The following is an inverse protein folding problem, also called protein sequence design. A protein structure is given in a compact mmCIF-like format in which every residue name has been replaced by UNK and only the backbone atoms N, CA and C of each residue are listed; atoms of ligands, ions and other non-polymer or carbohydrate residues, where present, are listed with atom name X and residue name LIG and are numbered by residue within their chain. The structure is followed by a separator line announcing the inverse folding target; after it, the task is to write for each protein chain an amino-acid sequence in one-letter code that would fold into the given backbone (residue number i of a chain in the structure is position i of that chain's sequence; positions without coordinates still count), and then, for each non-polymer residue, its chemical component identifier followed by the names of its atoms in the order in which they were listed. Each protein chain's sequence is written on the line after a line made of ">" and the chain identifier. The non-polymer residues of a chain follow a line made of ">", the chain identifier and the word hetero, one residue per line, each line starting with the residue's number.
data_IF_625261438230
#
_entry.id   IF_625261438230
#
_cell.length_a   1.000
_cell.length_b   1.000
_cell.length_c   1.000
_cell.angle_alpha   90.00
_cell.angle_beta   90.00
_cell.angle_gamma   90.00
#
_symmetry.space_group_name_H-M   'P 1'
#
loop_
_entity.id
_entity.type
_entity.pdbx_description
1 polymer ?
#
# COMPACT_ATOMS: atom_id res chain seq x y z
N UNK A 1 -7.87 1.07 -10.86
CA UNK A 1 -9.37 1.45 -10.91
C UNK A 1 -9.32 0.43 -9.41
N UNK A 2 -9.29 -0.71 -8.87
CA UNK A 2 -9.58 -0.99 -7.90
C UNK A 2 -8.22 -1.84 -7.21
N UNK A 3 -8.19 -1.82 -5.82
CA UNK A 3 -7.10 -2.25 -5.73
C UNK A 3 -7.81 -3.89 -5.01
N UNK A 4 -7.43 -4.70 -5.07
CA UNK A 4 -7.34 -6.20 -4.06
C UNK A 4 -6.38 -6.77 -3.56
N UNK A 5 -5.34 -6.10 -3.49
CA UNK A 5 -4.56 -6.05 -1.99
C UNK A 5 -4.98 -5.08 -0.85
N UNK A 6 -4.31 -4.92 -0.29
CA UNK A 6 -4.25 -4.14 0.89
C UNK A 6 -3.59 -4.59 2.60
N UNK A 7 -3.52 -4.06 3.46
CA UNK A 7 -3.46 -4.63 4.77
C UNK A 7 -4.16 -5.53 5.20
N UNK A 8 -3.17 -6.78 5.52
CA UNK A 8 -3.86 -8.34 5.92
C UNK A 8 -4.68 -8.25 7.12
N UNK A 9 -6.09 -8.76 6.80
CA UNK A 9 -7.07 -8.95 8.13
C UNK A 9 -7.59 -10.39 8.19
N UNK A 10 -7.95 -10.55 9.43
CA UNK A 10 -9.01 -12.30 9.53
C UNK A 10 -9.99 -11.62 9.11
N UNK A 11 -10.82 -12.64 9.77
CA UNK A 11 -12.41 -12.54 9.09
C UNK A 11 -13.10 -11.21 9.79
N UNK A 12 -12.74 -10.97 11.08
CA UNK A 12 -13.03 -9.65 11.86
C UNK A 12 -12.51 -8.07 11.08
N UNK A 13 -11.73 -8.30 10.09
CA UNK A 13 -10.95 -7.21 9.95
C UNK A 13 -10.01 -6.31 10.69
N UNK A 14 -9.39 -7.24 11.92
CA UNK A 14 -8.59 -7.12 12.85
C UNK A 14 -7.13 -7.24 11.82
N UNK A 15 -6.33 -6.10 11.63
CA UNK A 15 -4.48 -6.51 11.44
C UNK A 15 -4.10 -6.94 12.19
N UNK A 16 -2.78 -7.28 11.69
CA UNK A 16 -1.54 -8.44 12.95
C UNK A 16 -1.45 -7.09 13.96
N UNK A 17 -1.58 -5.82 13.33
CA UNK A 17 -1.12 -4.61 14.58
C UNK A 17 -2.84 -4.66 15.63
N UNK A 18 -2.35 -4.89 17.04
CA UNK A 18 -3.70 -5.05 17.93
C UNK A 18 -4.02 -3.77 17.94
N UNK A 19 -5.35 -3.77 18.04
CA UNK A 19 -6.15 -2.46 18.01
C UNK A 19 -6.51 -1.87 17.17
N UNK A 20 -5.86 -2.45 15.89
CA UNK A 20 -6.05 -1.62 14.18
C UNK A 20 -6.52 -2.64 13.39
N UNK A 21 -8.00 -2.24 12.77
CA UNK A 21 -8.32 -2.24 11.59
C UNK A 21 -8.70 -1.88 10.64
N UNK A 22 -9.11 -3.02 9.98
CA UNK A 22 -8.87 -2.08 8.15
C UNK A 22 -10.27 -3.19 7.13
N UNK A 23 -10.61 -2.32 6.56
CA UNK A 23 -12.13 -2.87 6.35
C UNK A 23 -12.14 -1.93 4.46
N UNK A 24 -12.64 -2.46 3.95
CA UNK A 24 -13.07 -1.77 2.19
C UNK A 24 -11.83 -2.50 1.67
N UNK A 25 -11.69 -1.27 0.63
CA UNK A 25 -10.20 -1.33 0.01
C UNK A 25 -9.34 -1.35 -0.06
N UNK A 26 -8.83 -0.16 1.49
CA UNK A 26 -7.52 -0.52 2.02
C UNK A 26 -7.15 -2.11 2.79
N UNK A 27 -8.34 -2.56 2.75
CA UNK A 27 -7.97 -4.17 3.07
C UNK A 27 -8.07 -5.71 2.19
N UNK A 28 -6.43 -6.38 2.74
CA UNK A 28 -6.74 -7.92 2.41
C UNK A 28 -7.30 -8.73 2.95
N UNK A 29 -8.82 -9.36 3.00
CA UNK A 29 -9.40 -9.50 3.34
C UNK A 29 -9.35 -11.23 2.60
N UNK A 30 -9.12 -11.34 1.55
CA UNK A 30 -9.19 -12.49 0.49
C UNK A 30 -9.86 -13.04 -0.24
N UNK A 31 -11.23 -11.68 0.06
CA UNK A 31 -12.42 -12.16 -0.88
C UNK A 31 -11.96 -11.92 -2.49
N UNK A 32 -11.27 -11.27 -2.93
CA UNK A 32 -10.75 -10.99 -4.00
C UNK A 32 -9.96 -11.89 -4.86
N UNK A 33 -9.43 -12.49 -4.12
CA UNK A 33 -7.89 -13.64 -4.58
C UNK A 33 -6.90 -12.76 -5.39
N UNK A 34 -6.94 -12.97 -6.55
CA UNK A 34 -6.39 -12.46 -7.65
C UNK A 34 -7.06 -11.39 -8.83
N UNK A 35 -7.88 -11.26 -8.64
CA UNK A 35 -8.77 -10.60 -9.18
C UNK A 35 -10.41 -10.28 -8.81
N UNK A 36 -11.14 -9.38 -8.69
CA UNK A 36 -12.30 -8.86 -8.22
C UNK A 36 -13.32 -9.12 -9.10
N UNK A 37 -14.71 -9.69 -8.82
CA UNK A 37 -15.67 -9.51 -9.25
C UNK A 37 -16.48 -8.14 -9.20
N UNK A 38 -17.32 -8.28 -10.09
CA UNK A 38 -18.09 -6.57 -9.90
C UNK A 38 -18.88 -6.51 -9.17
N UNK A 39 -19.42 -5.32 -8.49
CA UNK A 39 -20.27 -5.42 -7.47
C UNK A 39 -20.09 -6.22 -5.83
N UNK A 40 -18.97 -6.69 -5.81
CA UNK A 40 -18.82 -7.20 -4.03
C UNK A 40 -18.06 -6.18 -3.10
N UNK A 41 -17.33 -5.02 -3.85
CA UNK A 41 -16.52 -4.31 -3.03
C UNK A 41 -17.48 -3.40 -1.96
N UNK A 42 -18.12 -3.05 -2.43
CA UNK A 42 -19.41 -2.11 -1.36
C UNK A 42 -20.16 -3.35 -0.07
N UNK A 43 -20.18 -4.76 -0.52
CA UNK A 43 -20.66 -5.47 -0.05
C UNK A 43 -19.74 -5.96 1.07
N UNK A 44 -18.42 -6.03 0.73
CA UNK A 44 -17.34 -6.29 1.97
C UNK A 44 -17.19 -5.39 2.45
N UNK A 45 -16.97 -4.14 1.69
CA UNK A 45 -16.57 -2.89 2.79
C UNK A 45 -17.91 -2.51 4.16
N UNK A 46 -18.76 -2.92 3.66
CA UNK A 46 -20.58 -2.90 4.79
C UNK A 46 -20.15 -4.31 5.70
N UNK A 47 -20.13 -5.66 5.50
CA UNK A 47 -20.19 -6.47 5.95
C UNK A 47 -18.41 -6.24 7.23
N UNK A 48 -17.60 -6.03 6.40
CA UNK A 48 -16.21 -5.93 7.50
C UNK A 48 -16.48 -4.47 8.37
N UNK A 49 -17.35 -3.59 7.91
CA UNK A 49 -16.99 -2.45 8.85
C UNK A 49 -17.64 -2.62 10.06
N UNK A 50 -19.30 -3.42 9.58
CA UNK A 50 -19.43 -3.93 10.76
C UNK A 50 -19.44 -5.03 11.71
N UNK A 51 -18.18 -5.81 11.16
CA UNK A 51 -17.35 -6.50 12.06
C UNK A 51 -16.59 -5.58 12.61
N UNK A 52 -15.75 -4.87 12.31
CA UNK A 52 -15.57 -3.86 12.87
C UNK A 52 -15.69 -3.19 14.21
N UNK A 53 -16.89 -3.12 14.12
CA UNK A 53 -17.50 -2.29 14.90
C UNK A 53 -17.89 -3.10 15.80
N UNK A 54 -18.61 -4.42 16.08
CA UNK A 54 -19.00 -5.60 17.01
C UNK A 54 -18.06 -5.71 18.07
N UNK A 55 -16.31 -5.73 17.29
CA UNK A 55 -15.43 -6.35 18.08
C UNK A 55 -14.73 -5.18 18.36
N UNK A 56 -14.73 -3.92 18.10
CA UNK A 56 -14.46 -2.84 18.66
C UNK A 56 -14.74 -2.32 19.73
N UNK A 57 -16.06 -2.57 20.31
CA UNK A 57 -16.86 -1.71 20.75
C UNK A 57 -16.80 -3.52 22.28
N UNK A 58 -16.83 -4.31 21.67
CA UNK A 58 -16.59 -5.28 22.84
C UNK A 58 -15.19 -5.65 23.33
N UNK A 59 -14.47 -5.20 22.52
CA UNK A 59 -12.67 -4.87 23.50
C UNK A 59 -12.66 -3.77 23.89
N UNK A 60 -13.22 -2.65 23.60
CA UNK A 60 -13.31 -1.35 24.47
C UNK A 60 -13.20 -1.30 25.96
N UNK A 61 -13.90 -1.96 26.83
CA UNK A 61 -13.75 -2.18 28.02
C UNK A 61 -12.62 -2.60 28.91
N UNK A 62 -11.97 -3.91 27.38
CA UNK A 62 -10.65 -4.42 28.15
C UNK A 62 -9.53 -3.59 27.95
N UNK A 63 -9.62 -2.54 27.10
CA UNK A 63 -8.41 -1.70 26.53
C UNK A 63 -8.00 -1.01 28.16
N UNK A 64 -6.82 -1.43 28.84
CA UNK A 64 -6.13 -0.64 29.77
C UNK A 64 -5.92 0.74 29.40
N UNK A 65 -5.27 1.79 30.39
CA UNK A 65 -5.18 3.44 30.17
C UNK A 65 -4.22 3.55 29.12
N UNK A 66 -4.93 4.47 28.31
CA UNK A 66 -3.86 4.95 27.34
C UNK A 66 -2.72 5.33 27.10
N UNK A 67 -1.64 5.05 26.58
CA UNK A 67 -0.15 5.51 26.78
C UNK A 67 -0.25 6.97 26.33
N UNK A 68 0.49 7.78 26.89
CA UNK A 68 1.00 8.83 26.75
C UNK A 68 1.49 9.07 24.85
N UNK A 69 1.06 10.14 24.12
CA UNK A 69 1.55 10.20 23.21
C UNK A 69 1.99 10.97 22.95
N UNK A 70 3.46 10.93 22.34
CA UNK A 70 4.59 12.44 21.99
C UNK A 70 3.75 13.11 21.23
N UNK A 71 3.74 14.72 21.36
CA UNK A 71 3.32 15.73 20.18
C UNK A 71 4.38 15.28 19.07
N UNK A 72 3.68 15.91 18.36
CA UNK A 72 4.81 15.84 17.01
C UNK A 72 5.79 16.93 17.27
N UNK A 73 7.09 16.15 16.66
CA UNK A 73 8.35 17.52 16.95
C UNK A 73 8.70 17.82 15.13
N UNK A 74 8.44 18.73 15.05
CA UNK A 74 8.93 19.85 13.91
C UNK A 74 9.73 20.27 13.61
N UNK A 75 10.73 20.15 14.83
CA UNK A 75 11.96 21.59 15.39
C UNK A 75 13.16 20.98 14.31
N UNK A 76 13.76 21.92 14.00
CA UNK A 76 14.73 21.86 12.50
C UNK A 76 13.89 21.85 11.15
N UNK A 77 13.14 21.64 11.02
CA UNK A 77 11.92 21.81 9.62
C UNK A 77 11.73 23.14 9.69
N UNK A 78 11.90 23.68 7.75
CA UNK A 78 11.54 24.93 7.40
C UNK A 78 10.56 24.58 6.17
N UNK A 79 9.92 26.20 5.69
CA UNK A 79 8.87 25.78 5.07
C UNK A 79 9.33 25.15 3.39
N UNK A 80 8.78 24.43 2.67
CA UNK A 80 9.03 24.06 1.34
C UNK A 80 9.51 24.74 1.08
N UNK A 81 11.04 25.20 0.36
CA UNK A 81 11.30 26.15 -0.77
C UNK A 81 11.04 25.80 -2.23
N UNK A 82 10.96 24.42 -2.01
CA UNK A 82 11.21 23.50 -3.79
C UNK A 82 9.64 22.64 -3.81
N UNK A 83 8.44 23.34 -3.61
CA UNK A 83 7.43 22.52 -4.28
C UNK A 83 7.66 21.71 -5.60
N UNK A 84 7.92 21.97 -6.68
CA UNK A 84 7.93 22.01 -7.66
C UNK A 84 9.50 20.25 -7.49
N UNK A 85 9.81 19.96 -6.33
CA UNK A 85 10.46 18.80 -6.43
C UNK A 85 9.47 17.79 -6.47
N UNK A 86 8.30 18.14 -5.23
CA UNK A 86 7.76 17.22 -4.67
C UNK A 86 6.40 16.80 -6.10
N UNK A 87 6.45 18.34 -6.89
CA UNK A 87 5.35 17.80 -8.14
C UNK A 87 5.76 17.22 -9.08
N UNK A 88 7.22 16.66 -9.31
CA UNK A 88 7.83 16.56 -10.21
C UNK A 88 8.08 15.16 -9.82
N UNK A 89 8.48 14.62 -8.35
CA UNK A 89 8.90 12.94 -8.12
C UNK A 89 7.88 12.21 -7.90
N UNK A 90 6.19 13.13 -7.99
CA UNK A 90 5.02 12.82 -7.96
C UNK A 90 4.90 12.22 -9.81
N UNK A 91 4.96 12.89 -10.42
CA UNK A 91 4.97 12.55 -11.73
C UNK A 91 5.96 11.65 -12.26
N UNK A 92 6.66 11.62 -12.12
CA UNK A 92 8.33 10.45 -12.01
C UNK A 92 7.36 9.24 -11.44
N UNK A 93 6.88 9.37 -10.16
CA UNK A 93 6.10 7.96 -9.71
C UNK A 93 4.98 7.57 -10.46
N UNK A 94 4.38 8.28 -10.59
CA UNK A 94 3.44 7.81 -11.80
C UNK A 94 3.16 6.97 -13.71
N UNK A 95 4.48 7.39 -13.63
CA UNK A 95 4.95 7.16 -14.85
C UNK A 95 5.64 5.85 -14.99
N UNK A 96 6.58 6.01 -13.66
CA UNK A 96 7.01 4.47 -13.54
C UNK A 96 6.39 3.18 -13.47
N UNK A 97 5.22 3.69 -12.15
CA UNK A 97 3.93 2.94 -11.69
C UNK A 97 3.49 2.33 -13.84
N UNK A 98 2.88 3.28 -14.45
CA UNK A 98 2.50 2.80 -15.35
C UNK A 98 3.33 2.54 -16.65
N UNK A 99 4.44 2.50 -17.16
CA UNK A 99 5.24 1.96 -17.87
C UNK A 99 5.44 0.77 -17.46
N UNK A 100 5.94 0.29 -16.26
CA UNK A 100 6.75 -0.68 -15.76
C UNK A 100 5.65 -1.57 -14.86
N UNK A 101 4.69 -1.64 -14.43
CA UNK A 101 4.13 -1.67 -13.45
C UNK A 101 2.91 -2.22 -14.06
N UNK A 102 2.80 -1.69 -15.00
CA UNK A 102 1.04 -1.91 -15.50
C UNK A 102 0.30 -3.36 -15.61
N UNK A 103 -0.04 -3.13 -16.63
CA UNK A 103 -1.15 -4.64 -17.05
C UNK A 103 -0.08 -5.60 -17.35
N UNK A 104 0.95 -5.37 -18.37
CA UNK A 104 1.47 -6.53 -18.66
C UNK A 104 3.48 -6.20 -18.07
N UNK A 105 3.77 -6.99 -17.53
CA UNK A 105 5.01 -7.11 -16.71
C UNK A 105 6.51 -8.05 -17.28
N UNK A 106 7.40 -7.74 -16.86
CA UNK A 106 8.45 -8.34 -17.19
C UNK A 106 9.51 -8.28 -15.80
N UNK A 107 10.61 -9.23 -15.81
CA UNK A 107 11.49 -8.76 -14.55
C UNK A 107 12.32 -7.88 -15.03
N UNK A 108 12.91 -7.20 -16.48
CA UNK A 108 13.29 -6.19 -16.68
C UNK A 108 12.98 -5.13 -16.09
N UNK A 109 11.82 -5.09 -16.63
CA UNK A 109 10.34 -3.75 -16.03
C UNK A 109 10.23 -3.42 -14.28
N UNK A 110 10.18 -4.63 -14.02
CA UNK A 110 10.25 -4.49 -12.59
C UNK A 110 11.71 -4.13 -12.06
N UNK A 111 12.37 -5.04 -12.57
CA UNK A 111 14.01 -3.90 -11.99
C UNK A 111 14.48 -2.82 -12.17
N UNK A 112 14.52 -2.32 -13.20
CA UNK A 112 14.03 -1.14 -13.50
C UNK A 112 12.85 -0.04 -12.45
N UNK A 113 11.79 -0.67 -12.52
CA UNK A 113 10.80 0.19 -11.73
C UNK A 113 11.01 -0.04 -9.93
N UNK A 114 12.08 -0.93 -9.35
CA UNK A 114 12.45 -0.79 -8.38
C UNK A 114 13.77 0.11 -7.74
N UNK A 115 14.52 0.46 -8.94
CA UNK A 115 15.70 0.87 -9.19
C UNK A 115 14.95 2.51 -8.76
N UNK A 116 14.31 2.73 -9.00
CA UNK A 116 13.55 4.27 -9.26
C UNK A 116 12.92 3.91 -7.95
N UNK A 117 12.05 3.80 -7.68
CA UNK A 117 11.64 3.36 -6.54
C UNK A 117 12.49 3.94 -5.40
N UNK A 118 13.21 3.14 -5.70
CA UNK A 118 14.49 3.66 -4.32
C UNK A 118 15.26 4.78 -4.31
N UNK A 119 15.57 5.50 -5.27
CA UNK A 119 15.81 6.63 -5.26
C UNK A 119 14.59 7.57 -5.13
N UNK A 120 13.63 7.87 -5.42
CA UNK A 120 12.37 8.63 -5.46
C UNK A 120 12.29 8.55 -4.13
N UNK A 121 12.49 7.61 -2.87
CA UNK A 121 12.31 7.54 -1.62
C UNK A 121 13.58 8.05 -1.02
N UNK A 122 15.05 7.80 -1.38
CA UNK A 122 16.08 8.57 -0.66
C UNK A 122 16.18 10.17 -0.97
N UNK A 123 15.09 10.50 -1.99
CA UNK A 123 15.63 12.12 -2.34
C UNK A 123 13.95 12.65 -1.46
N UNK A 124 12.66 11.63 -1.29
CA UNK A 124 11.81 12.17 -0.71
C UNK A 124 11.86 12.66 0.88
N UNK A 125 12.36 11.28 1.63
CA UNK A 125 12.95 11.41 3.10
C UNK A 125 13.66 11.89 3.31
N UNK A 126 14.78 12.88 2.43
CA UNK A 126 15.74 13.70 2.95
C UNK A 126 14.73 15.14 3.00
N UNK A 127 14.05 15.67 1.87
CA UNK A 127 13.02 16.49 1.66
C UNK A 127 11.77 16.43 3.57
N UNK A 128 11.42 15.16 3.58
CA UNK A 128 10.88 15.49 4.94
C UNK A 128 11.51 15.30 6.02
N UNK A 129 12.82 15.30 5.91
CA UNK A 129 13.34 15.42 7.22
C UNK A 129 14.08 16.88 7.26
N UNK A 130 13.73 17.83 6.16
CA UNK A 130 14.67 19.14 5.99
C UNK A 130 13.03 20.18 5.78
N UNK A 131 11.97 19.70 5.70
CA UNK A 131 10.67 20.63 5.26
C UNK A 131 9.53 20.16 6.54
N UNK A 132 8.61 21.48 6.58
CA UNK A 132 8.12 20.97 7.20
C UNK A 132 6.66 20.75 6.59
N UNK A 133 6.00 19.80 7.41
CA UNK A 133 4.97 18.78 6.79
C UNK A 133 4.26 18.75 5.97
N UNK A 134 3.51 18.77 4.87
CA UNK A 134 2.56 19.16 3.43
C UNK A 134 1.99 18.07 3.63
N UNK A 135 0.37 18.42 3.22
CA UNK A 135 -0.05 16.86 2.33
C UNK A 135 0.48 16.70 1.23
N UNK A 136 0.81 17.47 0.31
CA UNK A 136 1.44 16.26 -0.61
C UNK A 136 2.89 15.66 -0.55
N UNK A 137 3.36 15.90 0.60
CA UNK A 137 5.04 15.56 1.03
C UNK A 137 3.85 13.92 1.13
N UNK A 138 3.54 14.11 1.96
CA UNK A 138 2.83 13.34 3.19
C UNK A 138 2.27 12.59 2.11
N UNK A 139 1.48 12.86 0.52
CA UNK A 139 0.88 11.83 -0.43
C UNK A 139 1.66 11.18 -0.70
N UNK A 140 2.87 12.27 -1.72
CA UNK A 140 4.09 11.66 -1.79
C UNK A 140 4.72 10.79 -1.95
N UNK A 141 5.35 10.38 -0.58
CA UNK A 141 5.80 9.56 0.39
C UNK A 141 4.70 8.15 0.45
N UNK A 142 3.92 8.13 0.94
CA UNK A 142 2.76 7.58 1.30
C UNK A 142 2.51 6.66 -0.14
N UNK A 143 2.83 7.13 -1.07
CA UNK A 143 2.64 6.48 -2.60
C UNK A 143 3.60 5.81 -2.83
N UNK A 144 4.78 6.48 -2.64
CA UNK A 144 6.22 5.90 -2.78
C UNK A 144 6.25 4.70 -1.79
N UNK A 145 5.67 4.49 -0.79
CA UNK A 145 5.70 3.07 0.10
C UNK A 145 4.74 2.31 -0.77
N UNK A 146 3.62 2.73 -1.06
CA UNK A 146 2.65 1.75 -1.25
C UNK A 146 3.31 1.27 -2.69
N UNK A 147 3.50 1.62 -3.74
CA UNK A 147 4.32 1.65 -5.21
C UNK A 147 5.60 0.44 -4.69
N UNK A 148 6.56 1.25 -3.74
CA UNK A 148 7.62 -0.15 -3.02
C UNK A 148 6.71 -1.45 -2.97
N UNK A 149 5.66 -1.77 -2.07
CA UNK A 149 4.97 -3.17 -2.08
C UNK A 149 4.32 -3.72 -2.92
N UNK A 150 4.19 -2.57 -3.95
CA UNK A 150 3.20 -3.17 -5.40
C UNK A 150 4.48 -4.14 -6.23
N UNK A 151 5.54 -3.14 -6.56
CA UNK A 151 6.75 -3.75 -7.23
C UNK A 151 7.03 -4.91 -6.65
N UNK A 152 7.70 -4.61 -5.50
CA UNK A 152 8.08 -5.52 -5.00
C UNK A 152 7.48 -6.85 -4.47
N UNK A 153 5.81 -6.98 -4.35
CA UNK A 153 5.07 -8.05 -4.46
C UNK A 153 5.02 -8.66 -6.21
N UNK A 154 4.95 -7.47 -7.13
CA UNK A 154 4.96 -8.30 -8.30
C UNK A 154 6.37 -8.69 -8.51
N UNK A 155 7.62 -8.63 -8.62
CA UNK A 155 8.83 -9.04 -8.71
C UNK A 155 8.67 -10.81 -7.81
N UNK A 156 8.11 -10.46 -6.70
CA UNK A 156 8.23 -12.29 -5.80
C UNK A 156 7.28 -13.18 -6.69
N UNK A 157 5.98 -12.79 -7.22
CA UNK A 157 5.18 -13.30 -8.12
C UNK A 157 5.72 -14.08 -9.44
N UNK A 158 6.34 -15.35 -9.54
CA UNK A 158 6.85 -16.27 -10.49
C UNK A 158 6.05 -17.19 -11.56
N UNK A 159 4.81 -16.53 -11.46
CA UNK A 159 3.19 -16.74 -12.29
C UNK A 159 2.97 -15.67 -12.69
N UNK A 160 2.04 -16.26 -13.63
CA UNK A 160 0.64 -15.29 -14.56
C UNK A 160 -0.95 -15.67 -13.76
N UNK A 161 -1.48 -15.11 -13.07
CA UNK A 161 -2.39 -14.99 -12.30
C UNK A 161 -3.21 -13.95 -11.91
N UNK A 162 -4.82 -14.00 -12.99
CA UNK A 162 -5.45 -12.92 -12.92
C UNK A 162 -5.31 -11.60 -12.86
N UNK A 163 -4.94 -10.55 -12.32
CA UNK A 163 -4.24 -8.95 -12.80
C UNK A 163 -3.12 -9.40 -12.47
N UNK A 164 -2.29 -10.01 -12.30
CA UNK A 164 -0.39 -10.37 -12.38
C UNK A 164 -0.32 -11.15 -13.42
N UNK A 165 -0.29 -10.22 -14.65
CA UNK A 165 0.79 -11.09 -15.81
C UNK A 165 1.67 -10.36 -16.12
N UNK A 166 3.14 -11.31 -16.51
CA UNK A 166 4.18 -11.45 -16.36
C UNK A 166 4.96 -12.46 -17.42
N UNK A 167 5.17 -11.51 -18.75
CA UNK A 167 5.87 -12.57 -19.80
C UNK A 167 6.73 -13.37 -19.52
N UNK A 168 7.49 -12.85 -18.71
CA UNK A 168 8.52 -14.22 -18.04
C UNK A 168 8.38 -15.40 -17.63
N UNK A 169 7.07 -15.06 -16.99
CA UNK A 169 6.38 -16.53 -16.11
C UNK A 169 5.03 -16.61 -16.83
N UNK A 170 4.40 -17.08 -17.81
CA UNK A 170 3.46 -17.31 -18.70
C UNK A 170 2.28 -17.54 -18.05
N UNK A 171 2.21 -18.68 -17.32
CA UNK A 171 1.70 -19.90 -17.03
C UNK A 171 1.56 -19.56 -15.56
N UNK A 172 0.56 -20.52 -15.18
CA UNK A 172 0.45 -20.28 -13.51
C UNK A 172 0.98 -21.39 -13.16
N UNK A 173 1.33 -21.55 -11.53
CA UNK A 173 2.31 -22.34 -10.84
C UNK A 173 1.25 -22.95 -10.24
N UNK A 174 1.55 -24.57 -10.39
CA UNK A 174 0.65 -25.33 -9.32
C UNK A 174 0.29 -25.26 -7.76
N UNK A 175 1.50 -24.09 -7.44
CA UNK A 175 1.74 -24.01 -5.88
C UNK A 175 0.97 -22.73 -5.75
N UNK A 176 0.07 -22.60 -5.58
CA UNK A 176 -0.56 -21.47 -4.64
C UNK A 176 0.08 -20.52 -3.66
N UNK A 177 0.35 -19.23 -4.42
CA UNK A 177 1.75 -18.48 -3.90
C UNK A 177 0.40 -16.96 -3.03
N UNK A 178 0.30 -16.88 -1.92
CA UNK A 178 -0.15 -15.47 -1.50
C UNK A 178 1.27 -14.92 -0.94
N UNK A 179 1.24 -13.60 -1.57
CA UNK A 179 2.26 -12.72 -1.29
C UNK A 179 2.47 -11.68 0.36
N UNK A 180 2.84 -11.91 1.17
CA UNK A 180 2.46 -11.38 2.34
C UNK A 180 4.04 -10.37 2.90
N UNK A 181 3.99 -9.05 3.04
CA UNK A 181 5.52 -8.61 2.42
C UNK A 181 5.92 -7.67 4.10
#
# INVERSE_FOLDING_TARGET
>A
HYSCGGIKTDEWGRSPIRNLYACGECSSTGLHGANRLASNSLLEAMVFAHRCYVDAVNTLDTLKELPEVPDWNAEGTSHPKEMILITQSLKELQQVMSDYVGIVRNNVRLQRAMKRIDLLFDETEGLYQATTVSPQLLELRNMITVGYLIIKGAAFRKESRGLHYNTDYPYKSDLIQNIVL
#
